data_IF_155942546827
#
_entry.id   IF_155942546827
#
_cell.length_a   1.000
_cell.length_b   1.000
_cell.length_c   1.000
_cell.angle_alpha   90.00
_cell.angle_beta   90.00
_cell.angle_gamma   90.00
#
_symmetry.space_group_name_H-M   'P 1'
#
loop_
_entity.id
_entity.type
_entity.pdbx_description
1 polymer ?
#
# COMPACT_ATOMS: atom_id res chain seq x y z
N UNK A 1 -16.61 -16.77 23.53
CA UNK A 1 -15.00 -17.54 23.52
C UNK A 1 -14.95 -17.94 21.85
N UNK A 2 -15.28 -18.94 21.22
CA UNK A 2 -14.59 -18.68 20.01
C UNK A 2 -15.36 -17.79 18.97
N UNK A 3 -16.35 -17.08 18.89
CA UNK A 3 -16.84 -15.84 18.44
C UNK A 3 -15.77 -14.80 19.05
N UNK A 4 -14.87 -14.43 19.61
CA UNK A 4 -14.59 -14.14 20.50
C UNK A 4 -12.64 -13.69 20.20
N UNK A 5 -12.67 -15.40 19.60
CA UNK A 5 -11.45 -15.23 19.13
C UNK A 5 -11.17 -15.04 17.51
N UNK A 6 -12.39 -15.72 17.14
CA UNK A 6 -12.44 -15.30 15.82
C UNK A 6 -12.91 -13.70 15.22
N UNK A 7 -13.33 -13.17 16.26
CA UNK A 7 -12.68 -11.67 16.18
C UNK A 7 -11.74 -10.90 16.36
N UNK A 8 -10.90 -11.87 16.75
CA UNK A 8 -9.23 -11.18 16.58
C UNK A 8 -8.55 -11.20 15.53
N UNK A 9 -8.75 -12.53 14.98
CA UNK A 9 -7.88 -13.20 13.96
C UNK A 9 -8.98 -13.22 12.58
N UNK A 10 -8.41 -11.64 12.10
CA UNK A 10 -9.13 -11.86 10.52
C UNK A 10 -8.64 -12.66 9.73
N UNK A 11 -9.93 -13.86 9.72
CA UNK A 11 -9.62 -14.74 8.49
C UNK A 11 -10.60 -14.44 7.58
N UNK A 12 -10.84 -13.51 6.37
CA UNK A 12 -11.35 -13.24 5.47
C UNK A 12 -12.38 -14.46 5.49
N UNK A 13 -14.13 -13.68 5.44
CA UNK A 13 -14.87 -15.05 5.08
C UNK A 13 -15.62 -14.54 3.50
N UNK A 14 -16.66 -15.22 3.63
CA UNK A 14 -17.50 -15.04 2.19
C UNK A 14 -18.32 -13.62 2.41
N UNK A 15 -18.67 -13.43 4.02
CA UNK A 15 -19.53 -12.57 4.29
C UNK A 15 -18.96 -10.92 4.37
N UNK A 16 -17.43 -11.54 4.08
CA UNK A 16 -16.68 -9.66 4.76
C UNK A 16 -16.35 -9.21 3.18
N UNK A 17 -16.72 -10.07 2.06
CA UNK A 17 -15.73 -9.44 1.29
C UNK A 17 -16.84 -9.53 0.07
N UNK A 18 -16.83 -8.84 -1.32
CA UNK A 18 -18.09 -8.53 -2.21
C UNK A 18 -18.01 -10.52 -2.90
N UNK A 19 -19.18 -10.36 -3.50
CA UNK A 19 -19.56 -11.89 -3.68
C UNK A 19 -18.92 -12.11 -4.79
N UNK A 20 -18.75 -11.56 -6.00
CA UNK A 20 -17.25 -11.33 -7.04
C UNK A 20 -15.76 -11.68 -6.59
N UNK A 21 -15.79 -11.17 -5.79
CA UNK A 21 -14.31 -11.93 -5.61
C UNK A 21 -13.53 -13.06 -5.19
N UNK A 22 -14.99 -14.05 -5.01
CA UNK A 22 -14.62 -15.18 -5.40
C UNK A 22 -14.33 -16.15 -7.24
N UNK A 23 -15.03 -14.94 -7.68
CA UNK A 23 -15.10 -15.85 -9.34
C UNK A 23 -13.71 -15.92 -9.88
N UNK A 24 -13.05 -16.93 -10.79
CA UNK A 24 -11.62 -17.19 -10.73
C UNK A 24 -10.56 -16.00 -11.74
N UNK A 25 -11.48 -15.43 -12.18
CA UNK A 25 -10.60 -14.06 -12.91
C UNK A 25 -10.29 -13.35 -11.63
N UNK A 26 -11.20 -13.27 -10.33
CA UNK A 26 -11.00 -12.09 -9.97
C UNK A 26 -10.42 -12.08 -8.76
N UNK A 27 -10.24 -13.55 -7.84
CA UNK A 27 -9.46 -13.77 -7.19
C UNK A 27 -8.31 -13.30 -7.52
N UNK A 28 -7.09 -13.44 -8.57
CA UNK A 28 -6.11 -13.07 -9.23
C UNK A 28 -5.68 -11.52 -9.06
N UNK A 29 -7.24 -10.76 -9.06
CA UNK A 29 -6.85 -9.47 -8.68
C UNK A 29 -7.08 -9.05 -7.31
N UNK A 30 -7.72 -9.66 -6.62
CA UNK A 30 -8.51 -9.38 -5.21
C UNK A 30 -7.58 -10.09 -4.10
N UNK A 31 -6.40 -11.12 -4.55
CA UNK A 31 -6.08 -11.57 -3.52
C UNK A 31 -5.58 -11.45 -2.08
N UNK A 32 -4.41 -10.13 -2.11
CA UNK A 32 -4.58 -9.64 -0.64
C UNK A 32 -5.69 -8.66 -0.09
N UNK A 33 -6.34 -7.89 -1.55
CA UNK A 33 -7.76 -6.86 -1.01
C UNK A 33 -8.68 -7.69 -0.19
N UNK A 34 -8.76 -9.06 -0.37
CA UNK A 34 -9.88 -9.70 0.46
C UNK A 34 -9.88 -9.79 2.17
N UNK A 35 -8.22 -9.33 2.65
CA UNK A 35 -8.07 -9.03 3.81
C UNK A 35 -7.77 -7.70 4.48
N UNK A 36 -8.26 -6.87 3.85
CA UNK A 36 -8.34 -5.16 3.59
C UNK A 36 -9.51 -5.21 3.79
N UNK A 37 -10.60 -5.90 3.22
CA UNK A 37 -11.96 -5.76 3.23
C UNK A 37 -12.45 -6.42 4.49
N UNK A 38 -11.54 -7.39 4.92
CA UNK A 38 -12.26 -8.17 6.10
C UNK A 38 -12.08 -7.74 6.90
N UNK A 39 -10.90 -6.96 7.33
CA UNK A 39 -10.76 -5.76 8.48
C UNK A 39 -11.74 -4.68 8.29
N UNK A 40 -11.69 -4.26 7.52
CA UNK A 40 -12.52 -2.96 7.07
C UNK A 40 -14.06 -3.23 7.76
N UNK A 41 -14.49 -4.47 7.51
CA UNK A 41 -16.00 -4.71 8.03
C UNK A 41 -15.88 -4.72 9.30
N UNK A 42 -14.91 -6.19 9.47
CA UNK A 42 -15.04 -6.40 11.53
C UNK A 42 -14.50 -5.60 12.01
N UNK A 43 -13.21 -4.71 11.78
CA UNK A 43 -12.61 -3.73 13.02
C UNK A 43 -13.39 -2.03 12.55
N UNK A 44 -13.01 -1.61 11.57
CA UNK A 44 -13.65 -0.36 11.69
C UNK A 44 -14.44 0.07 11.02
N UNK A 45 -15.86 -0.55 10.37
CA UNK A 45 -16.79 -0.28 10.73
C UNK A 45 -17.57 -0.93 11.82
N UNK A 46 -17.32 -2.04 12.77
CA UNK A 46 -17.85 -2.21 14.08
C UNK A 46 -17.49 -1.53 15.13
N UNK A 47 -16.31 -0.84 15.09
CA UNK A 47 -15.29 0.10 16.20
C UNK A 47 -16.02 1.51 15.84
N UNK A 48 -16.53 2.25 14.59
CA UNK A 48 -16.85 3.18 14.26
C UNK A 48 -18.68 3.20 15.40
N UNK A 49 -19.25 2.00 14.80
CA UNK A 49 -20.42 2.18 15.17
C UNK A 49 -20.48 2.10 16.57
N UNK A 50 -19.40 1.55 17.62
CA UNK A 50 -19.66 1.68 18.58
C UNK A 50 -19.21 2.51 19.36
N UNK A 51 -17.87 3.51 18.77
CA UNK A 51 -17.98 5.08 19.43
C UNK A 51 -17.76 5.07 20.42
N UNK A 52 -16.58 3.96 21.04
CA UNK A 52 -16.09 4.06 22.90
C UNK A 52 -15.02 4.59 22.30
N UNK A 53 -14.79 5.51 23.87
CA UNK A 53 -13.32 5.80 24.28
C UNK A 53 -12.10 4.99 23.79
N UNK A 54 -12.29 3.27 24.10
CA UNK A 54 -10.70 2.67 23.61
C UNK A 54 -11.12 2.81 21.67
N UNK A 55 -12.19 2.78 21.06
CA UNK A 55 -11.56 3.14 19.74
C UNK A 55 -10.87 4.28 19.29
N UNK A 56 -11.35 5.55 19.74
CA UNK A 56 -10.58 6.90 19.83
C UNK A 56 -9.43 6.86 20.15
N UNK A 57 -9.16 6.01 20.67
CA UNK A 57 -7.33 6.20 21.33
C UNK A 57 -6.77 5.00 21.04
N UNK A 58 -7.23 3.99 20.38
CA UNK A 58 -6.92 3.07 19.43
C UNK A 58 -6.35 3.58 18.29
N UNK A 59 -7.55 4.48 17.26
CA UNK A 59 -7.25 4.92 16.50
C UNK A 59 -6.44 6.28 16.01
N UNK A 60 -6.21 7.08 17.46
CA UNK A 60 -5.14 8.30 17.36
C UNK A 60 -3.84 7.32 17.74
N UNK A 61 -3.72 6.46 18.10
CA UNK A 61 -2.64 5.01 18.28
C UNK A 61 -2.25 4.77 16.71
N UNK A 62 -3.37 4.64 15.97
CA UNK A 62 -2.94 3.31 14.74
C UNK A 62 -2.08 4.97 13.77
N UNK A 63 -3.11 6.31 13.71
CA UNK A 63 -2.71 7.61 13.32
C UNK A 63 -0.54 7.62 13.61
N UNK A 64 -0.45 7.71 15.28
CA UNK A 64 0.59 7.60 15.08
C UNK A 64 1.67 6.89 14.92
N UNK A 65 1.21 5.43 14.80
CA UNK A 65 2.34 4.68 14.18
C UNK A 65 2.05 4.62 13.17
N UNK A 66 1.25 4.47 12.27
CA UNK A 66 1.56 4.96 10.94
C UNK A 66 2.20 6.16 10.59
N UNK A 67 2.13 7.29 11.33
CA UNK A 67 3.06 8.11 10.74
C UNK A 67 5.05 7.93 11.11
N UNK A 68 4.73 7.16 12.38
CA UNK A 68 5.87 6.78 12.48
C UNK A 68 6.63 5.99 11.56
N UNK A 69 5.58 5.13 10.79
CA UNK A 69 6.11 4.30 9.61
C UNK A 69 6.50 5.24 8.48
N UNK A 70 5.50 5.75 8.59
CA UNK A 70 6.23 7.07 7.41
C UNK A 70 7.93 7.81 7.16
N UNK A 71 7.33 8.07 8.70
CA UNK A 71 9.23 8.70 8.84
C UNK A 71 10.42 7.43 8.86
N UNK A 72 10.31 6.16 9.00
CA UNK A 72 11.05 5.40 8.64
C UNK A 72 11.03 4.55 7.34
N UNK A 73 10.52 5.02 6.84
CA UNK A 73 10.33 4.41 5.54
C UNK A 73 11.24 6.02 4.61
N UNK A 74 10.55 6.99 4.88
CA UNK A 74 11.43 7.84 4.41
C UNK A 74 12.98 8.25 4.29
N UNK A 75 13.14 7.35 5.72
CA UNK A 75 14.50 7.55 5.95
C UNK A 75 15.50 6.37 5.39
N UNK A 76 14.78 4.90 5.59
CA UNK A 76 15.04 4.50 4.53
C UNK A 76 15.23 4.03 3.14
N UNK A 77 14.46 5.00 2.51
CA UNK A 77 14.34 5.64 1.23
C UNK A 77 15.42 6.95 0.69
N UNK A 78 16.46 7.04 1.71
CA UNK A 78 17.09 8.34 1.78
C UNK A 78 16.38 9.66 1.30
N UNK A 79 14.88 9.63 1.28
CA UNK A 79 14.13 10.77 1.21
C UNK A 79 14.07 11.98 1.78
N UNK A 80 13.77 12.79 2.00
CA UNK A 80 13.20 13.58 2.74
C UNK A 80 12.28 13.83 3.54
N UNK A 81 11.99 14.06 4.86
CA UNK A 81 10.91 13.55 6.01
C UNK A 81 10.18 15.09 5.94
N UNK A 82 8.92 15.14 5.05
CA UNK A 82 8.17 16.57 5.83
C UNK A 82 7.67 15.82 7.22
N UNK A 83 7.57 17.36 7.77
CA UNK A 83 7.25 17.04 9.05
C UNK A 83 6.51 17.70 9.51
N UNK A 84 5.49 18.67 8.76
CA UNK A 84 4.17 19.14 8.78
C UNK A 84 3.15 18.34 9.01
N UNK A 85 2.45 18.74 10.70
CA UNK A 85 1.25 18.30 10.89
C UNK A 85 0.23 17.56 10.13
N UNK A 86 -0.22 18.61 8.93
CA UNK A 86 -1.44 18.04 8.05
C UNK A 86 -1.05 16.36 7.38
N UNK A 87 0.60 16.26 6.95
CA UNK A 87 1.81 14.95 6.02
C UNK A 87 1.59 14.20 7.02
N UNK A 88 1.19 14.66 8.37
CA UNK A 88 1.90 13.25 9.12
C UNK A 88 0.58 12.64 9.43
N UNK A 89 -0.17 13.62 9.72
CA UNK A 89 -1.88 12.94 9.81
C UNK A 89 -2.25 12.29 8.41
N UNK A 90 -2.03 12.90 7.53
CA UNK A 90 -2.75 11.93 6.12
C UNK A 90 -1.80 10.76 5.97
N UNK A 91 -0.74 10.79 6.06
CA UNK A 91 0.36 9.68 6.15
C UNK A 91 0.05 8.55 7.16
N UNK A 92 -0.20 8.86 8.41
CA UNK A 92 -0.53 8.61 9.47
C UNK A 92 -2.09 7.41 9.33
N UNK A 93 -3.07 8.07 9.11
CA UNK A 93 -4.17 7.40 8.47
C UNK A 93 -4.07 6.20 7.40
N UNK A 94 -3.06 6.79 6.00
CA UNK A 94 -2.92 5.99 5.35
C UNK A 94 -2.30 4.74 5.64
N UNK A 95 -1.44 5.31 6.52
CA UNK A 95 0.00 3.99 6.89
C UNK A 95 -0.42 3.19 8.06
N UNK A 96 -1.19 3.58 8.82
CA UNK A 96 -2.59 3.14 9.85
C UNK A 96 -3.54 2.28 8.95
N UNK A 97 -3.82 2.43 8.08
CA UNK A 97 -4.75 1.28 7.18
C UNK A 97 -6.43 2.09 7.72
N UNK A 98 -6.65 2.94 8.22
CA UNK A 98 -7.92 3.43 9.04
C UNK A 98 -9.32 4.02 7.72
N UNK A 99 -8.63 4.16 6.48
CA UNK A 99 -9.50 4.17 5.45
C UNK A 99 -10.25 2.91 4.63
N UNK A 100 -9.40 1.88 5.15
CA UNK A 100 -9.36 0.66 4.98
C UNK A 100 -9.07 -0.17 3.45
N UNK A 101 -10.56 -0.21 2.59
CA UNK A 101 -9.67 -0.87 1.25
C UNK A 101 -10.25 0.23 -0.15
N UNK A 102 -10.74 1.55 0.91
CA UNK A 102 -11.47 2.88 0.44
C UNK A 102 -9.88 3.58 -0.39
N UNK A 103 -8.99 3.20 0.59
CA UNK A 103 -7.40 3.86 0.47
C UNK A 103 -6.72 3.62 -1.11
N UNK A 104 -6.80 2.49 -1.68
CA UNK A 104 -6.40 2.57 -3.13
C UNK A 104 -7.10 3.06 -3.94
N UNK A 105 -8.41 3.34 -4.24
CA UNK A 105 -8.83 4.12 -5.30
C UNK A 105 -8.80 5.32 -4.94
N UNK A 106 -8.58 5.83 -3.82
CA UNK A 106 -8.33 7.57 -3.29
C UNK A 106 -7.00 7.66 -3.78
N UNK A 107 -6.22 6.55 -3.51
CA UNK A 107 -4.82 7.31 -3.90
C UNK A 107 -4.71 7.31 -5.52
N UNK A 108 -5.42 6.13 -6.07
CA UNK A 108 -5.32 6.06 -7.51
C UNK A 108 -5.90 7.51 -8.38
N UNK A 109 -7.12 7.70 -7.55
CA UNK A 109 -7.82 9.23 -7.82
C UNK A 109 -6.88 10.00 -7.71
N UNK A 110 -5.91 9.81 -6.37
CA UNK A 110 -4.80 11.01 -6.28
C UNK A 110 -3.81 11.02 -7.10
N UNK A 111 -3.45 10.05 -7.16
CA UNK A 111 -1.96 10.00 -8.26
C UNK A 111 -2.38 10.36 -9.84
N UNK A 112 -3.42 10.12 -10.05
CA UNK A 112 -3.82 10.22 -11.50
C UNK A 112 -4.46 11.59 -11.73
N UNK A 113 -4.91 12.19 -10.34
CA UNK A 113 -5.49 13.86 -10.31
C UNK A 113 -4.93 14.58 -10.07
N UNK A 114 -3.16 14.38 -10.19
CA UNK A 114 -2.05 15.32 -9.76
C UNK A 114 -2.05 15.80 -8.31
N UNK A 115 -3.12 15.07 -7.35
CA UNK A 115 -3.44 15.83 -6.16
C UNK A 115 -4.21 16.40 -5.86
N UNK A 116 -5.50 16.08 -7.15
CA UNK A 116 -6.64 17.55 -7.36
C UNK A 116 -7.25 16.98 -5.95
N UNK A 117 -7.68 15.63 -6.20
CA UNK A 117 -8.63 14.85 -5.42
C UNK A 117 -8.00 13.43 -4.40
N UNK A 118 -8.38 13.44 -3.05
CA UNK A 118 -7.53 12.75 -2.66
C UNK A 118 -7.18 13.28 -0.80
N UNK A 119 -6.64 12.31 -0.20
CA UNK A 119 -6.24 12.75 1.16
C UNK A 119 -4.94 14.18 1.33
N UNK A 120 -4.40 14.17 0.35
CA UNK A 120 -3.40 14.90 0.00
C UNK A 120 -3.90 16.29 -0.27
N UNK A 121 -5.06 16.42 -0.84
CA UNK A 121 -5.81 17.73 -0.95
C UNK A 121 -6.92 18.10 0.25
N UNK A 122 -7.30 16.95 0.95
CA UNK A 122 -8.19 17.42 2.44
C UNK A 122 -7.98 18.11 3.08
N UNK A 123 -6.07 17.65 2.94
CA UNK A 123 -5.16 17.86 4.33
C UNK A 123 -4.30 18.99 4.03
N UNK A 124 -4.39 19.80 2.81
CA UNK A 124 -3.84 20.23 1.84
C UNK A 124 -1.84 20.27 1.85
N UNK A 125 -1.60 18.96 1.70
CA UNK A 125 -0.69 17.98 1.92
C UNK A 125 -0.55 17.44 0.75
N UNK A 126 1.18 16.97 0.22
CA UNK A 126 1.48 16.60 -0.92
C UNK A 126 0.61 15.26 -1.12
N UNK A 127 0.62 14.58 -2.34
CA UNK A 127 0.05 12.95 -2.46
C UNK A 127 0.50 11.91 -1.30
N UNK A 128 0.08 11.43 -1.21
CA UNK A 128 0.51 10.13 -0.63
C UNK A 128 1.61 9.83 -1.31
N UNK A 129 2.99 9.85 -0.11
CA UNK A 129 4.45 9.03 -0.30
C UNK A 129 4.67 7.33 -1.12
N UNK A 130 3.29 6.81 -0.84
CA UNK A 130 3.48 5.01 -1.61
C UNK A 130 3.08 5.08 -2.98
N UNK A 131 2.52 6.06 -3.24
CA UNK A 131 1.92 5.99 -4.96
C UNK A 131 2.07 6.65 -5.60
N UNK A 132 2.74 7.68 -5.10
CA UNK A 132 3.55 8.71 -5.62
C UNK A 132 4.68 8.40 -7.09
N UNK A 133 4.76 7.60 -6.37
CA UNK A 133 6.29 6.60 -7.46
C UNK A 133 5.94 4.84 -8.24
N UNK A 134 4.48 4.87 -8.48
CA UNK A 134 3.79 3.74 -8.92
C UNK A 134 3.51 3.81 -10.02
N UNK A 135 3.32 2.93 -11.06
CA UNK A 135 1.67 3.13 -11.88
C UNK A 135 0.72 2.53 -11.12
N UNK A 136 0.06 3.40 -10.69
CA UNK A 136 -1.21 3.00 -10.19
C UNK A 136 -2.34 2.25 -10.70
N UNK A 137 -2.15 2.58 -11.97
CA UNK A 137 -3.24 1.75 -12.60
C UNK A 137 -2.92 -0.04 -12.97
N UNK A 138 -1.68 0.03 -13.34
CA UNK A 138 -1.17 -1.42 -13.47
C UNK A 138 -1.36 -2.29 -11.66
N UNK A 139 -1.01 -1.13 -11.03
CA UNK A 139 -0.65 -1.86 -9.68
C UNK A 139 -2.33 -2.38 -8.99
N UNK A 140 -3.38 -1.52 -9.65
CA UNK A 140 -4.91 -1.97 -9.42
C UNK A 140 -5.04 -3.74 -9.87
N UNK A 141 -4.65 -3.61 -10.92
CA UNK A 141 -5.07 -5.00 -11.30
C UNK A 141 -4.36 -6.37 -10.74
N UNK A 142 -3.96 -5.76 -9.67
CA UNK A 142 -3.32 -7.16 -8.23
C UNK A 142 -1.88 -7.38 -8.80
N UNK A 143 -1.35 -7.93 -7.68
CA UNK A 143 0.08 -8.43 -7.74
C UNK A 143 0.53 -9.49 -8.87
N UNK A 144 -0.20 -10.58 -9.30
CA UNK A 144 -0.19 -11.55 -10.69
C UNK A 144 0.09 -10.37 -11.94
N UNK A 145 -0.51 -9.67 -12.06
CA UNK A 145 -0.45 -9.01 -12.92
C UNK A 145 0.71 -7.88 -13.17
N UNK A 146 1.24 -7.05 -11.80
CA UNK A 146 2.34 -6.13 -11.27
C UNK A 146 3.42 -7.24 -12.14
N UNK A 147 3.67 -8.63 -11.48
CA UNK A 147 4.66 -9.25 -11.88
C UNK A 147 4.83 -10.03 -13.18
N UNK A 148 3.78 -10.06 -13.85
CA UNK A 148 3.88 -10.36 -14.95
C UNK A 148 3.99 -9.18 -15.74
N UNK A 149 4.05 -7.79 -15.67
CA UNK A 149 4.28 -7.07 -16.21
C UNK A 149 5.86 -6.68 -16.00
N UNK A 150 6.11 -6.51 -14.86
CA UNK A 150 7.82 -6.96 -14.79
C UNK A 150 8.55 -7.68 -15.33
N UNK A 151 7.81 -9.45 -15.62
CA UNK A 151 8.69 -10.02 -16.11
C UNK A 151 9.14 -9.98 -17.73
N UNK A 152 7.89 -9.34 -18.31
CA UNK A 152 7.64 -9.06 -19.77
C UNK A 152 8.97 -7.71 -19.89
N UNK A 153 8.58 -6.85 -19.07
CA UNK A 153 9.71 -5.69 -18.96
C UNK A 153 11.21 -6.16 -19.18
N UNK A 154 11.53 -7.49 -18.18
CA UNK A 154 12.67 -7.82 -18.06
C UNK A 154 13.37 -8.86 -19.57
N UNK A 155 11.94 -9.52 -19.51
CA UNK A 155 12.55 -10.19 -21.10
C UNK A 155 12.43 -9.29 -22.23
N UNK A 156 11.79 -8.09 -22.70
CA UNK A 156 11.85 -7.36 -24.20
C UNK A 156 13.65 -7.00 -23.66
N UNK A 157 14.13 -6.07 -22.18
CA UNK A 157 15.68 -5.76 -21.83
C UNK A 157 16.52 -7.18 -22.10
N UNK A 158 16.20 -8.43 -21.88
CA UNK A 158 17.03 -9.23 -22.44
C UNK A 158 17.07 -9.39 -24.05
N UNK A 159 16.00 -9.73 -24.81
CA UNK A 159 15.86 -9.49 -25.82
C UNK A 159 16.26 -8.26 -26.95
N UNK A 160 16.39 -7.34 -26.34
CA UNK A 160 16.89 -6.44 -27.25
C UNK A 160 18.00 -5.93 -27.03
N UNK A 161 18.75 -6.38 -25.59
CA UNK A 161 19.89 -5.99 -25.36
C UNK A 161 20.48 -4.50 -24.79
N UNK A 162 18.81 -4.06 -24.12
CA UNK A 162 19.07 -2.53 -23.64
C UNK A 162 18.54 -2.58 -21.95
N UNK A 163 19.03 -2.75 -20.86
CA UNK A 163 18.89 -2.17 -19.48
C UNK A 163 19.12 -1.27 -19.16
N UNK A 164 18.00 -0.46 -19.21
CA UNK A 164 17.38 1.16 -18.54
C UNK A 164 17.05 0.57 -17.23
N UNK A 165 16.84 1.53 -16.64
CA UNK A 165 16.54 1.82 -14.81
C UNK A 165 14.85 1.17 -14.90
N UNK A 166 14.13 1.01 -15.83
CA UNK A 166 13.18 0.62 -15.66
C UNK A 166 13.27 -1.48 -15.49
N UNK A 167 13.86 -1.66 -16.58
CA UNK A 167 14.09 -2.77 -16.49
C UNK A 167 14.61 -3.47 -15.16
N UNK A 168 16.05 -2.79 -15.05
CA UNK A 168 16.71 -3.16 -13.62
C UNK A 168 15.96 -2.99 -12.53
N UNK A 169 14.86 -1.77 -12.35
CA UNK A 169 13.79 -2.34 -11.32
C UNK A 169 13.38 -3.41 -11.17
N UNK A 170 12.88 -4.05 -12.82
CA UNK A 170 11.87 -4.56 -12.68
C UNK A 170 12.48 -5.99 -12.19
N UNK A 171 13.94 -6.00 -12.96
CA UNK A 171 14.56 -7.24 -12.45
C UNK A 171 14.87 -7.52 -10.61
N UNK A 172 14.81 -6.48 -10.36
CA UNK A 172 15.52 -5.92 -8.82
C UNK A 172 13.85 -6.50 -8.08
N UNK A 173 12.79 -5.96 -8.60
CA UNK A 173 11.29 -6.32 -7.82
C UNK A 173 11.25 -7.90 -7.83
N UNK A 174 11.61 -8.93 -8.50
CA UNK A 174 11.80 -9.82 -8.45
C UNK A 174 12.47 -10.89 -7.61
N UNK A 175 13.65 -10.41 -6.79
CA UNK A 175 14.68 -10.83 -6.14
C UNK A 175 13.93 -11.06 -4.83
N UNK A 176 14.00 -12.62 -4.06
CA UNK A 176 13.53 -12.80 -3.11
C UNK A 176 14.53 -11.80 -1.96
N UNK A 177 13.41 -11.69 -0.95
CA UNK A 177 13.84 -10.64 0.06
C UNK A 177 14.30 -9.16 -0.42
N UNK A 178 14.25 -8.41 -1.24
CA UNK A 178 14.73 -7.14 -1.79
C UNK A 178 14.18 -6.25 -1.26
N UNK A 179 12.83 -6.13 -0.56
CA UNK A 179 12.25 -5.42 0.35
C UNK A 179 12.85 -5.59 2.11
N UNK A 180 13.83 -5.91 2.70
CA UNK A 180 14.30 -6.41 3.43
C UNK A 180 14.93 -5.12 4.12
N UNK A 181 14.81 -4.22 5.03
CA UNK A 181 15.15 -3.19 5.64
C UNK A 181 17.01 -3.08 4.99
N UNK A 182 17.94 -4.31 5.84
CA UNK A 182 19.18 -4.20 5.59
C UNK A 182 19.89 -4.57 4.31
N UNK A 183 18.68 -5.16 2.75
CA UNK A 183 18.55 -5.51 1.59
C UNK A 183 18.31 -4.25 0.85
N UNK A 184 17.21 -3.42 1.22
CA UNK A 184 16.76 -2.84 0.44
C UNK A 184 17.81 -1.65 0.01
N UNK A 185 18.28 -1.06 0.90
CA UNK A 185 19.36 0.41 1.04
C UNK A 185 20.67 -0.09 -0.37
N UNK A 186 21.48 -1.66 0.09
CA UNK A 186 21.94 -1.89 -0.63
C UNK A 186 21.71 -2.28 -2.36
N UNK A 187 20.63 -2.81 -2.25
CA UNK A 187 20.27 -2.42 -3.43
C UNK A 187 20.08 -1.62 -4.11
N UNK A 188 19.14 -0.47 -3.33
CA UNK A 188 19.04 0.87 -4.18
C UNK A 188 20.59 1.38 -4.50
N UNK A 189 21.59 1.33 -3.93
CA UNK A 189 22.80 2.19 -4.09
C UNK A 189 23.24 1.27 -5.43
N UNK A 190 23.17 0.31 -5.56
CA UNK A 190 23.43 -0.42 -6.24
C UNK A 190 22.89 0.12 -8.14
N UNK A 191 21.24 0.11 -8.07
CA UNK A 191 20.67 0.13 -9.34
C UNK A 191 20.86 1.55 -9.27
N UNK A 192 21.30 2.31 -8.41
CA UNK A 192 21.81 3.77 -8.58
C UNK A 192 23.05 4.27 -9.18
N UNK A 193 23.90 3.39 -9.31
CA UNK A 193 25.46 3.02 -9.64
C UNK A 193 24.47 2.51 -11.31
N UNK A 194 23.83 1.82 -11.11
CA UNK A 194 23.80 1.26 -12.87
C UNK A 194 23.16 2.34 -13.84
N UNK A 195 22.41 3.65 -13.17
CA UNK A 195 21.59 4.27 -13.96
C UNK A 195 23.04 5.78 -14.74
#
# INVERSE_FOLDING_TARGET
MLKDVDSVIVTPGVGDTPLFFSKEGWKLITQFKTFIFAQHNRVLVSGIQQGDASFYLGALGTVALGSMVYMMKQKLSGRDIDYSWNNLVKEGIDRGGMIGWLSEPLNTVENVSGGRFGLGAMFGAPPVSRFQSRNAIGAMLGPTFDLGGDAATVAHGVLNGEFDSQQTHAARKMLPFQNLWAISPLLNKVEEQMK
#
